data_IF_913321474206
#
_entry.id   IF_913321474206
#
_cell.length_a   1.000
_cell.length_b   1.000
_cell.length_c   1.000
_cell.angle_alpha   90.00
_cell.angle_beta   90.00
_cell.angle_gamma   90.00
#
_symmetry.space_group_name_H-M   'P 1'
#
loop_
_entity.id
_entity.type
_entity.pdbx_description
1 polymer ?
#
# COMPACT_ATOMS: atom_id res chain seq x y z
N UNK A 1 -32.34 -60.65 -28.40
CA UNK A 1 -33.54 -59.73 -27.81
C UNK A 1 -32.36 -58.40 -28.91
N UNK A 2 -33.22 -57.16 -29.79
CA UNK A 2 -32.68 -56.22 -30.08
C UNK A 2 -31.79 -55.32 -29.41
N UNK A 3 -30.76 -55.31 -29.38
CA UNK A 3 -29.59 -54.30 -28.36
C UNK A 3 -30.20 -52.85 -28.62
N UNK A 4 -29.34 -52.17 -28.33
CA UNK A 4 -29.09 -50.83 -27.96
C UNK A 4 -28.34 -50.36 -29.27
N UNK A 5 -27.12 -51.18 -30.05
CA UNK A 5 -26.54 -51.24 -31.05
C UNK A 5 -27.54 -51.83 -32.12
N UNK A 6 -28.55 -52.23 -32.26
CA UNK A 6 -29.65 -52.46 -33.47
C UNK A 6 -29.20 -53.93 -33.91
N UNK A 7 -28.33 -54.33 -33.23
CA UNK A 7 -28.05 -55.85 -33.50
C UNK A 7 -29.08 -56.73 -32.82
N UNK A 8 -29.08 -58.01 -33.40
CA UNK A 8 -29.87 -59.13 -32.92
C UNK A 8 -29.17 -59.83 -32.23
N UNK A 9 -29.00 -60.15 -30.81
CA UNK A 9 -27.68 -60.98 -30.19
C UNK A 9 -29.43 -62.29 -29.33
N UNK A 10 -28.67 -63.33 -28.71
CA UNK A 10 -28.76 -64.02 -27.54
C UNK A 10 -27.68 -62.86 -26.55
N UNK A 11 -29.13 -63.29 -25.42
CA UNK A 11 -28.61 -61.79 -24.36
C UNK A 11 -28.82 -62.05 -22.52
N UNK A 12 -27.35 -62.56 -21.89
CA UNK A 12 -27.47 -63.13 -20.74
C UNK A 12 -28.93 -62.51 -20.00
N UNK A 13 -29.55 -63.73 -19.21
CA UNK A 13 -30.25 -63.76 -18.25
C UNK A 13 -30.20 -63.64 -17.16
N UNK A 14 -30.18 -62.45 -16.17
CA UNK A 14 -29.78 -62.22 -14.91
C UNK A 14 -31.26 -62.23 -13.64
N UNK A 15 -31.10 -62.63 -12.92
CA UNK A 15 -32.34 -62.67 -12.11
C UNK A 15 -33.60 -62.67 -13.21
N UNK A 16 -34.13 -63.44 -13.83
CA UNK A 16 -35.58 -63.68 -15.00
C UNK A 16 -35.05 -62.54 -15.90
N UNK A 17 -34.72 -61.32 -15.47
CA UNK A 17 -34.48 -59.97 -16.72
C UNK A 17 -33.03 -60.49 -17.55
N UNK A 18 -33.62 -59.61 -18.91
CA UNK A 18 -32.79 -59.67 -19.97
C UNK A 18 -32.18 -58.58 -19.88
N UNK A 19 -30.71 -58.45 -19.89
CA UNK A 19 -30.42 -57.44 -20.15
C UNK A 19 -29.15 -57.31 -20.93
N UNK A 20 -29.25 -56.05 -21.30
CA UNK A 20 -28.93 -55.60 -23.00
C UNK A 20 -26.96 -55.47 -22.74
N UNK A 21 -26.07 -55.84 -22.67
CA UNK A 21 -24.92 -55.51 -22.66
C UNK A 21 -24.63 -54.31 -23.11
N UNK A 22 -25.06 -53.73 -24.38
CA UNK A 22 -24.01 -52.17 -25.42
C UNK A 22 -25.10 -51.30 -24.88
N UNK A 23 -26.03 -51.23 -24.11
CA UNK A 23 -26.74 -49.94 -23.65
C UNK A 23 -25.36 -49.33 -22.62
N UNK A 24 -24.73 -49.28 -22.23
CA UNK A 24 -23.86 -49.10 -21.39
C UNK A 24 -22.31 -48.74 -22.25
N UNK A 25 -22.18 -49.02 -23.74
CA UNK A 25 -21.91 -48.10 -24.31
C UNK A 25 -22.12 -47.18 -25.27
N UNK A 26 -23.83 -47.24 -25.71
CA UNK A 26 -24.68 -46.14 -26.11
C UNK A 26 -24.36 -45.20 -25.25
N UNK A 27 -24.54 -45.35 -24.26
CA UNK A 27 -25.20 -44.24 -22.95
C UNK A 27 -23.64 -43.29 -23.05
N UNK A 28 -22.33 -44.24 -23.17
CA UNK A 28 -20.94 -43.62 -23.03
C UNK A 28 -20.77 -42.69 -24.30
N UNK A 29 -21.49 -42.78 -25.44
CA UNK A 29 -21.09 -42.44 -26.71
C UNK A 29 -21.92 -41.25 -26.46
N UNK A 30 -23.50 -41.01 -25.82
CA UNK A 30 -24.24 -39.82 -26.08
C UNK A 30 -24.00 -39.10 -24.82
N UNK A 31 -22.96 -39.19 -24.26
CA UNK A 31 -22.46 -38.70 -22.94
C UNK A 31 -21.58 -37.70 -23.16
N UNK A 32 -20.51 -38.54 -24.26
CA UNK A 32 -18.98 -38.02 -24.74
C UNK A 32 -19.70 -36.78 -25.62
N UNK A 33 -20.35 -37.02 -26.39
CA UNK A 33 -21.06 -36.15 -28.04
C UNK A 33 -21.63 -34.54 -27.16
N UNK A 34 -22.33 -35.14 -25.95
CA UNK A 34 -22.71 -34.28 -24.89
C UNK A 34 -21.68 -33.37 -24.55
N UNK A 35 -20.48 -33.84 -24.02
CA UNK A 35 -19.18 -33.00 -23.46
C UNK A 35 -18.69 -32.18 -24.54
N UNK A 36 -18.47 -32.24 -25.83
CA UNK A 36 -17.79 -31.74 -26.89
C UNK A 36 -18.87 -30.92 -27.47
N UNK A 37 -20.10 -30.32 -27.25
CA UNK A 37 -20.68 -29.11 -28.11
C UNK A 37 -20.77 -28.11 -26.98
N UNK A 38 -20.02 -28.75 -25.44
CA UNK A 38 -20.15 -27.30 -24.60
C UNK A 38 -18.93 -26.45 -25.07
N UNK A 39 -19.34 -25.22 -25.51
CA UNK A 39 -18.52 -23.94 -26.05
C UNK A 39 -18.14 -23.39 -24.62
N UNK A 40 -16.40 -23.44 -24.55
CA UNK A 40 -15.97 -22.82 -23.54
C UNK A 40 -16.66 -21.65 -23.51
N UNK A 41 -17.47 -21.22 -22.38
CA UNK A 41 -17.70 -19.81 -21.62
C UNK A 41 -16.68 -18.97 -21.57
N UNK A 42 -16.66 -17.75 -22.53
CA UNK A 42 -15.82 -16.84 -22.46
C UNK A 42 -15.55 -16.17 -21.37
N UNK A 43 -14.68 -16.73 -21.01
CA UNK A 43 -13.85 -15.48 -19.17
C UNK A 43 -13.75 -14.42 -19.63
N UNK A 44 -14.66 -13.30 -19.38
CA UNK A 44 -14.72 -11.79 -19.57
C UNK A 44 -14.33 -11.62 -18.41
N UNK A 45 -12.68 -10.64 -18.57
CA UNK A 45 -11.89 -10.26 -17.79
C UNK A 45 -12.60 -9.28 -16.58
N UNK A 46 -11.85 -8.98 -15.51
CA UNK A 46 -12.89 -8.26 -14.88
C UNK A 46 -12.35 -6.82 -14.77
N UNK A 47 -11.77 -6.19 -15.80
CA UNK A 47 -11.21 -5.45 -16.73
C UNK A 47 -12.44 -4.79 -17.28
N UNK A 48 -13.19 -6.06 -18.78
CA UNK A 48 -13.89 -5.67 -19.40
C UNK A 48 -15.11 -5.33 -18.76
N UNK A 49 -16.07 -6.50 -17.54
CA UNK A 49 -16.49 -6.42 -16.90
C UNK A 49 -16.96 -4.78 -16.73
N UNK A 50 -16.18 -4.20 -16.09
CA UNK A 50 -15.68 -2.66 -15.34
C UNK A 50 -16.19 -1.73 -16.39
N UNK A 51 -15.31 -2.33 -17.57
CA UNK A 51 -15.83 -1.32 -19.04
C UNK A 51 -17.47 -1.25 -18.90
N UNK A 52 -17.92 -2.62 -19.26
CA UNK A 52 -19.35 -2.32 -19.58
C UNK A 52 -20.37 -1.70 -18.83
N UNK A 53 -20.11 -1.66 -17.74
CA UNK A 53 -20.94 -0.89 -16.31
C UNK A 53 -20.57 0.78 -16.85
N UNK A 54 -19.10 0.74 -17.00
CA UNK A 54 -18.68 2.03 -17.71
C UNK A 54 -19.56 2.86 -18.61
N UNK A 55 -19.60 1.91 -19.48
CA UNK A 55 -20.50 2.16 -20.45
C UNK A 55 -21.85 2.66 -20.35
N UNK A 56 -22.66 1.38 -19.36
CA UNK A 56 -24.07 1.98 -19.01
C UNK A 56 -23.90 2.68 -18.10
N UNK A 57 -23.09 3.34 -17.41
CA UNK A 57 -23.61 4.63 -16.86
C UNK A 57 -23.06 5.86 -17.73
N UNK A 58 -22.31 5.62 -18.88
CA UNK A 58 -22.20 6.77 -19.56
C UNK A 58 -23.60 6.95 -20.49
N UNK A 59 -24.38 5.57 -20.50
CA UNK A 59 -25.45 5.56 -21.72
C UNK A 59 -26.41 6.26 -20.74
N UNK A 60 -26.46 6.20 -19.33
CA UNK A 60 -27.64 6.93 -18.33
C UNK A 60 -27.22 8.39 -18.28
N UNK A 61 -26.08 8.70 -18.26
CA UNK A 61 -25.49 10.32 -18.24
C UNK A 61 -26.37 11.00 -19.83
N UNK A 62 -25.77 10.19 -20.92
CA UNK A 62 -25.86 10.54 -22.11
C UNK A 62 -27.15 10.95 -22.15
N UNK A 63 -28.20 9.90 -21.76
CA UNK A 63 -29.88 10.01 -21.86
C UNK A 63 -29.95 11.53 -21.21
N UNK A 64 -29.44 11.86 -20.17
CA UNK A 64 -29.56 13.50 -19.24
C UNK A 64 -29.45 14.28 -19.64
N UNK A 65 -27.91 14.13 -20.91
CA UNK A 65 -27.73 15.30 -22.04
C UNK A 65 -28.66 15.74 -23.23
N UNK A 66 -29.51 14.22 -23.45
CA UNK A 66 -30.34 14.33 -24.58
C UNK A 66 -31.65 15.12 -23.93
N UNK A 67 -32.26 14.96 -22.56
CA UNK A 67 -33.31 15.28 -21.91
C UNK A 67 -33.38 16.77 -21.84
N UNK A 68 -31.68 17.68 -21.31
CA UNK A 68 -31.28 18.70 -21.16
C UNK A 68 -31.12 19.66 -22.79
N UNK A 69 -31.04 18.76 -23.65
CA UNK A 69 -31.83 20.00 -25.15
C UNK A 69 -32.72 19.59 -25.28
N UNK A 70 -33.29 18.53 -24.97
CA UNK A 70 -35.07 18.46 -25.41
C UNK A 70 -35.82 19.35 -24.22
N UNK A 71 -35.09 19.85 -22.91
CA UNK A 71 -35.95 20.81 -22.50
C UNK A 71 -35.64 21.91 -22.75
N UNK A 72 -35.16 22.23 -23.37
CA UNK A 72 -34.29 23.60 -24.50
C UNK A 72 -33.57 24.32 -23.20
N UNK A 73 -32.43 23.47 -22.52
CA UNK A 73 -31.30 23.71 -21.98
C UNK A 73 -31.58 24.37 -20.21
N UNK A 74 -33.14 24.01 -19.72
CA UNK A 74 -33.54 23.79 -18.75
C UNK A 74 -33.27 23.37 -17.59
N UNK A 75 -33.72 21.79 -17.80
CA UNK A 75 -33.09 21.11 -16.60
C UNK A 75 -31.86 21.08 -16.39
N UNK A 76 -32.26 20.76 -14.68
CA UNK A 76 -30.81 20.84 -13.44
C UNK A 76 -30.73 19.59 -13.39
N UNK A 77 -29.46 19.05 -13.75
CA UNK A 77 -28.99 17.79 -13.60
C UNK A 77 -28.40 17.78 -12.37
N UNK A 78 -28.39 16.68 -11.43
CA UNK A 78 -27.25 16.61 -10.24
C UNK A 78 -26.19 15.50 -10.74
N UNK A 79 -25.33 15.27 -11.22
CA UNK A 79 -24.96 14.44 -11.86
C UNK A 79 -24.04 13.53 -10.78
N UNK A 80 -23.65 14.11 -9.55
CA UNK A 80 -23.43 13.69 -8.24
C UNK A 80 -24.43 12.29 -7.53
N UNK A 81 -25.49 12.59 -7.70
CA UNK A 81 -26.96 11.94 -6.65
C UNK A 81 -27.23 10.97 -7.98
N UNK A 82 -27.47 11.50 -9.06
CA UNK A 82 -27.63 10.22 -10.03
C UNK A 82 -26.68 9.08 -10.75
N UNK A 83 -25.01 9.58 -9.91
CA UNK A 83 -24.08 8.91 -10.45
C UNK A 83 -24.41 7.73 -8.97
N UNK A 84 -24.16 8.26 -8.22
CA UNK A 84 -24.34 7.26 -6.51
C UNK A 84 -25.80 6.33 -6.87
N UNK A 85 -26.73 6.96 -7.07
CA UNK A 85 -28.42 5.81 -7.20
C UNK A 85 -27.92 4.70 -8.41
N UNK A 86 -27.14 4.94 -9.48
CA UNK A 86 -26.76 3.97 -10.05
C UNK A 86 -25.49 2.77 -9.23
N UNK A 87 -25.10 3.38 -8.61
CA UNK A 87 -24.01 2.46 -7.64
C UNK A 87 -22.81 3.15 -8.12
N UNK A 88 -22.18 3.89 -9.30
CA UNK A 88 -21.56 4.76 -9.28
C UNK A 88 -19.98 4.38 -8.48
N UNK A 89 -18.57 4.07 -8.11
CA UNK A 89 -17.83 3.73 -7.50
C UNK A 89 -16.47 5.07 -8.40
N UNK A 90 -15.43 5.02 -7.10
CA UNK A 90 -14.58 6.14 -7.86
C UNK A 90 -13.80 5.19 -8.76
N UNK A 91 -13.83 4.07 -8.86
CA UNK A 91 -12.85 2.89 -10.19
C UNK A 91 -13.13 3.40 -11.61
N UNK A 92 -15.10 3.25 -11.75
CA UNK A 92 -15.90 3.59 -12.47
C UNK A 92 -15.87 5.15 -12.95
N UNK A 93 -16.40 6.31 -11.72
CA UNK A 93 -15.77 7.83 -12.67
C UNK A 93 -14.08 7.91 -12.73
N UNK A 94 -13.17 7.51 -12.56
CA UNK A 94 -12.52 7.65 -13.10
C UNK A 94 -11.95 7.15 -14.47
N UNK A 95 -12.81 6.23 -15.04
CA UNK A 95 -12.32 5.74 -16.00
C UNK A 95 -13.63 6.63 -17.29
N UNK A 96 -14.51 7.10 -16.31
CA UNK A 96 -15.75 7.87 -17.41
C UNK A 96 -15.36 9.25 -17.35
N UNK A 97 -14.14 9.62 -16.47
CA UNK A 97 -14.05 11.08 -16.27
C UNK A 97 -13.22 12.23 -17.50
N UNK A 98 -12.37 10.87 -18.53
CA UNK A 98 -11.83 11.00 -20.25
C UNK A 98 -12.53 11.51 -20.79
N UNK A 99 -13.89 10.66 -21.30
CA UNK A 99 -14.61 10.96 -21.91
C UNK A 99 -15.09 12.31 -21.52
N UNK A 100 -15.96 12.60 -20.73
CA UNK A 100 -16.41 14.00 -20.04
C UNK A 100 -15.66 15.28 -20.61
N UNK A 101 -14.14 15.22 -20.44
CA UNK A 101 -13.07 15.92 -20.28
C UNK A 101 -13.06 16.12 -21.62
N UNK A 102 -12.82 15.42 -22.67
CA UNK A 102 -12.79 15.16 -23.94
C UNK A 102 -14.14 16.36 -24.69
N UNK A 103 -15.54 15.68 -24.06
CA UNK A 103 -16.08 16.43 -24.50
C UNK A 103 -16.66 17.52 -24.21
N UNK A 104 -15.81 18.72 -22.55
CA UNK A 104 -15.62 19.55 -22.71
C UNK A 104 -14.43 20.70 -23.55
N UNK A 105 -13.70 19.94 -23.63
CA UNK A 105 -12.72 20.74 -24.08
C UNK A 105 -12.97 20.47 -26.03
N UNK A 106 -13.68 19.88 -26.46
CA UNK A 106 -13.96 19.74 -27.81
C UNK A 106 -15.19 21.16 -28.03
N UNK A 107 -15.84 21.33 -27.16
CA UNK A 107 -16.66 22.82 -26.80
C UNK A 107 -16.42 23.90 -25.82
N UNK A 108 -15.43 23.74 -25.51
CA UNK A 108 -14.35 25.11 -25.53
C UNK A 108 -13.05 25.55 -26.73
N UNK A 109 -13.20 24.74 -27.33
CA UNK A 109 -12.01 24.94 -28.45
C UNK A 109 -13.20 25.66 -29.54
N UNK A 110 -14.23 24.97 -29.75
CA UNK A 110 -15.43 25.36 -30.69
C UNK A 110 -15.80 27.36 -29.70
N UNK A 111 -16.15 27.56 -28.65
CA UNK A 111 -16.40 28.50 -27.99
C UNK A 111 -15.16 29.34 -28.03
N UNK A 112 -13.79 28.95 -28.72
CA UNK A 112 -12.75 30.22 -28.62
C UNK A 112 -12.27 30.15 -30.03
N UNK A 113 -12.98 29.10 -31.31
CA UNK A 113 -13.32 29.75 -32.76
C UNK A 113 -11.74 28.76 -32.97
N UNK A 114 -10.75 27.89 -31.98
CA UNK A 114 -9.24 27.77 -31.88
C UNK A 114 -9.30 26.01 -32.98
N UNK A 115 -10.56 25.69 -33.40
CA UNK A 115 -10.83 24.73 -34.48
C UNK A 115 -11.65 24.62 -35.13
N UNK A 116 -10.99 24.68 -36.32
CA UNK A 116 -12.03 24.41 -37.70
C UNK A 116 -13.26 22.94 -37.89
N UNK A 117 -12.76 22.48 -37.82
CA UNK A 117 -13.25 20.38 -37.66
C UNK A 117 -14.10 20.60 -36.37
N UNK A 118 -13.96 21.16 -34.90
CA UNK A 118 -14.90 21.31 -34.25
C UNK A 118 -15.77 21.87 -34.31
N UNK A 119 -15.97 23.09 -35.04
CA UNK A 119 -16.70 24.46 -35.21
C UNK A 119 -18.10 23.61 -36.56
N UNK A 120 -17.42 23.18 -37.28
CA UNK A 120 -18.28 22.07 -38.39
C UNK A 120 -18.82 20.51 -37.65
N UNK A 121 -18.39 19.95 -36.49
CA UNK A 121 -18.92 18.95 -35.26
C UNK A 121 -19.90 19.58 -34.59
N UNK A 122 -20.09 20.56 -34.12
CA UNK A 122 -20.70 21.52 -33.57
C UNK A 122 -22.07 22.48 -34.30
N UNK A 123 -21.59 22.59 -35.39
CA UNK A 123 -22.81 23.80 -36.14
C UNK A 123 -23.99 23.18 -36.74
N UNK A 124 -25.01 21.76 -35.71
CA UNK A 124 -26.00 22.14 -35.76
C UNK A 124 -26.48 22.75 -34.41
N UNK A 125 -26.12 23.51 -33.10
CA UNK A 125 -26.34 23.86 -31.81
C UNK A 125 -25.94 25.32 -32.37
N UNK A 126 -27.10 26.30 -32.33
CA UNK A 126 -26.99 27.54 -32.32
C UNK A 126 -25.72 27.81 -30.87
N UNK A 127 -24.76 28.97 -31.41
CA UNK A 127 -23.77 29.41 -30.36
C UNK A 127 -24.33 29.96 -28.93
N UNK A 128 -25.47 30.19 -28.88
CA UNK A 128 -25.91 29.88 -27.36
C UNK A 128 -25.76 28.91 -26.71
N UNK A 129 -26.22 28.11 -27.09
CA UNK A 129 -26.42 25.99 -26.49
C UNK A 129 -25.08 25.89 -26.50
N UNK A 130 -24.05 26.19 -26.95
CA UNK A 130 -22.64 25.82 -27.16
C UNK A 130 -22.30 26.30 -25.38
N UNK A 131 -22.00 27.32 -25.21
CA UNK A 131 -21.92 27.43 -23.87
C UNK A 131 -22.63 26.87 -22.91
N UNK A 132 -24.13 26.57 -23.08
CA UNK A 132 -24.79 25.32 -21.99
C UNK A 132 -24.41 24.52 -21.97
N UNK A 133 -23.99 23.53 -23.13
CA UNK A 133 -23.94 22.32 -23.27
C UNK A 133 -22.16 22.29 -22.64
N UNK A 134 -21.28 23.25 -22.78
CA UNK A 134 -19.77 23.36 -21.82
C UNK A 134 -20.22 23.31 -20.57
N UNK A 135 -20.85 24.09 -19.87
CA UNK A 135 -21.57 24.22 -18.63
C UNK A 135 -21.91 23.35 -18.08
N UNK A 136 -22.98 22.11 -18.74
CA UNK A 136 -23.61 20.96 -18.51
C UNK A 136 -22.10 19.84 -18.25
N UNK A 137 -21.30 19.55 -19.11
CA UNK A 137 -20.54 19.05 -19.50
C UNK A 137 -19.28 18.98 -17.98
N UNK A 138 -18.68 20.44 -17.90
CA UNK A 138 -18.21 20.78 -16.55
C UNK A 138 -18.85 20.35 -15.72
N UNK A 139 -19.97 20.41 -15.08
CA UNK A 139 -20.87 20.51 -14.24
C UNK A 139 -20.74 18.20 -13.79
N UNK A 140 -20.81 17.52 -14.75
CA UNK A 140 -20.72 16.23 -14.75
C UNK A 140 -18.85 15.67 -14.57
N UNK A 141 -17.77 16.98 -14.97
CA UNK A 141 -16.72 16.85 -14.57
C UNK A 141 -16.22 16.60 -13.01
N UNK A 142 -16.82 18.20 -12.48
CA UNK A 142 -16.40 18.50 -11.27
C UNK A 142 -17.39 17.27 -10.74
N UNK A 143 -18.76 16.95 -10.74
CA UNK A 143 -19.01 15.86 -9.81
C UNK A 143 -18.43 14.02 -9.51
N UNK A 144 -17.70 13.93 -10.84
CA UNK A 144 -16.80 12.80 -11.49
C UNK A 144 -15.80 12.87 -10.44
N UNK A 145 -15.10 14.21 -10.29
CA UNK A 145 -14.02 14.47 -9.34
C UNK A 145 -14.61 14.61 -7.95
N UNK A 146 -15.31 14.91 -7.72
CA UNK A 146 -15.84 14.80 -6.41
C UNK A 146 -16.35 13.52 -5.81
N UNK A 147 -16.85 12.22 -6.70
CA UNK A 147 -16.97 11.05 -6.44
C UNK A 147 -15.70 10.14 -5.81
N UNK A 148 -14.95 10.88 -6.85
CA UNK A 148 -13.24 10.23 -6.57
C UNK A 148 -12.62 10.84 -5.48
N UNK A 149 -12.91 12.11 -4.93
CA UNK A 149 -12.20 12.48 -3.74
C UNK A 149 -12.92 12.50 -2.44
N UNK A 150 -14.13 12.09 -2.38
CA UNK A 150 -15.34 11.20 -1.32
C UNK A 150 -14.08 9.88 -0.86
N UNK A 151 -13.96 9.24 -1.95
CA UNK A 151 -13.67 7.72 -1.61
C UNK A 151 -12.21 7.75 -1.21
N UNK A 152 -11.47 8.48 -1.75
CA UNK A 152 -9.92 8.60 -1.11
C UNK A 152 -10.20 9.13 0.11
N UNK A 153 -11.00 10.20 0.77
CA UNK A 153 -11.31 10.80 2.17
C UNK A 153 -11.75 9.37 3.18
N UNK A 154 -12.56 9.15 2.74
CA UNK A 154 -13.30 7.73 3.77
C UNK A 154 -12.21 6.70 3.90
N UNK A 155 -10.87 6.43 3.77
CA UNK A 155 -10.18 5.55 3.68
C UNK A 155 -9.61 6.15 4.81
N UNK A 156 -9.62 4.83 5.98
CA UNK A 156 -8.80 5.21 7.75
C UNK A 156 -7.62 4.97 7.14
N UNK A 157 -6.40 6.01 7.61
CA UNK A 157 -4.74 5.85 7.62
C UNK A 157 -4.87 4.10 8.34
N UNK A 158 -3.59 3.34 7.95
CA UNK A 158 -2.95 2.36 8.18
C UNK A 158 -2.22 2.33 9.59
N UNK A 159 -2.92 2.08 11.13
CA UNK A 159 -2.62 2.12 11.69
C UNK A 159 -1.32 1.46 11.92
N UNK A 160 -0.17 2.50 12.12
CA UNK A 160 1.12 1.49 12.52
C UNK A 160 1.45 1.19 13.74
N UNK A 161 2.05 -0.59 13.53
CA UNK A 161 2.00 -1.39 14.60
C UNK A 161 3.82 -0.65 15.16
N UNK A 162 3.44 -0.71 16.60
CA UNK A 162 5.02 -0.76 17.28
C UNK A 162 6.08 -1.91 17.10
N UNK A 163 7.05 -1.53 16.60
CA UNK A 163 8.08 -2.29 15.82
C UNK A 163 8.77 -3.02 17.55
N UNK A 164 9.12 -4.44 17.11
CA UNK A 164 9.48 -5.26 18.39
C UNK A 164 11.13 -4.28 18.46
N UNK A 165 11.61 -4.90 19.95
CA UNK A 165 13.29 -4.10 20.20
C UNK A 165 13.77 -4.52 19.37
N UNK A 166 14.25 -6.10 18.90
CA UNK A 166 15.01 -6.83 17.31
C UNK A 166 14.47 -5.72 16.37
N UNK A 167 13.49 -5.50 15.86
CA UNK A 167 13.24 -4.83 14.55
C UNK A 167 13.66 -3.12 14.75
N UNK A 168 13.90 -2.51 15.54
CA UNK A 168 14.35 -1.32 16.05
C UNK A 168 15.82 -1.12 15.88
N UNK A 169 16.38 -2.82 16.71
CA UNK A 169 17.99 -2.71 16.83
C UNK A 169 18.99 -3.26 15.61
N UNK A 170 18.16 -3.73 14.50
CA UNK A 170 18.01 -4.49 13.15
C UNK A 170 19.24 -3.82 12.38
N UNK A 171 19.26 -2.13 12.74
CA UNK A 171 19.96 -1.49 11.28
C UNK A 171 21.03 -0.59 13.02
N UNK A 172 21.23 -1.27 13.71
CA UNK A 172 22.48 -0.51 14.76
C UNK A 172 23.91 -1.27 14.38
N UNK A 173 24.70 -0.42 14.06
CA UNK A 173 26.07 -0.38 13.92
C UNK A 173 26.81 -0.76 15.24
N UNK A 174 27.65 -1.89 15.43
CA UNK A 174 28.17 -1.85 16.53
C UNK A 174 29.16 -2.43 16.37
N UNK A 175 30.36 -2.78 17.39
CA UNK A 175 31.28 -3.77 17.40
C UNK A 175 31.32 -4.95 18.47
N UNK A 176 30.92 -6.18 18.00
CA UNK A 176 30.31 -7.33 18.81
C UNK A 176 31.39 -7.72 19.40
N UNK A 177 33.16 -8.01 19.25
CA UNK A 177 33.93 -8.04 19.95
C UNK A 177 35.78 -7.23 19.91
N UNK A 178 36.36 -7.20 20.97
CA UNK A 178 37.35 -6.73 20.67
C UNK A 178 38.72 -7.24 21.96
N UNK A 179 38.99 -7.93 20.60
CA UNK A 179 40.00 -8.98 21.62
C UNK A 179 41.14 -8.33 22.43
N UNK A 180 41.90 -7.19 21.88
CA UNK A 180 43.36 -6.42 22.52
C UNK A 180 43.01 -5.98 23.86
N UNK A 181 41.44 -6.09 24.41
CA UNK A 181 41.12 -5.26 25.77
C UNK A 181 40.26 -6.16 26.60
N UNK A 182 39.71 -7.69 26.09
CA UNK A 182 39.04 -9.10 25.76
C UNK A 182 37.38 -8.49 26.45
N UNK A 183 36.73 -7.10 25.45
CA UNK A 183 36.04 -7.13 25.73
C UNK A 183 34.93 -7.27 24.84
N UNK A 184 33.46 -7.67 25.44
CA UNK A 184 32.14 -8.18 24.35
C UNK A 184 31.26 -7.12 24.77
N UNK A 185 30.34 -7.04 23.88
CA UNK A 185 29.46 -5.54 23.59
C UNK A 185 28.21 -6.72 24.11
N UNK A 186 27.25 -5.86 24.47
CA UNK A 186 26.12 -6.28 25.19
C UNK A 186 25.33 -6.20 24.34
N UNK A 187 23.93 -7.05 23.87
CA UNK A 187 22.76 -7.47 23.09
C UNK A 187 22.60 -6.13 22.61
N UNK A 188 22.45 -5.12 21.97
CA UNK A 188 21.70 -4.22 21.57
C UNK A 188 20.36 -4.04 22.17
N UNK A 189 19.81 -5.25 21.51
CA UNK A 189 18.11 -5.00 21.97
C UNK A 189 17.79 -4.31 23.70
N UNK A 190 18.67 -4.60 24.29
CA UNK A 190 18.47 -4.04 26.12
C UNK A 190 18.87 -2.72 26.13
N UNK A 191 19.31 -2.05 25.03
CA UNK A 191 19.74 -0.90 24.93
C UNK A 191 17.65 -0.08 24.99
N UNK A 192 17.22 -0.64 24.72
CA UNK A 192 15.44 -0.11 24.05
C UNK A 192 15.03 -0.44 25.94
N UNK A 193 14.67 1.16 26.29
CA UNK A 193 13.87 1.37 27.49
C UNK A 193 14.73 1.43 28.62
N UNK A 194 16.18 1.42 28.00
CA UNK A 194 17.03 1.90 29.12
C UNK A 194 17.44 3.10 29.70
N UNK A 195 17.94 3.36 30.68
CA UNK A 195 17.97 4.89 31.31
C UNK A 195 19.56 5.40 31.02
N UNK A 196 20.60 4.72 31.03
CA UNK A 196 21.95 4.73 30.84
C UNK A 196 22.79 3.68 30.37
N UNK A 197 23.40 4.13 29.29
CA UNK A 197 24.21 3.07 28.41
C UNK A 197 25.86 3.63 28.13
N UNK A 198 26.74 2.93 28.44
CA UNK A 198 28.11 3.38 28.04
C UNK A 198 28.30 2.28 27.03
N UNK A 199 29.60 3.34 26.21
CA UNK A 199 29.94 2.92 25.32
C UNK A 199 31.50 3.24 25.06
N UNK A 200 31.99 2.43 24.68
CA UNK A 200 33.61 2.27 24.06
C UNK A 200 34.01 2.69 22.01
N UNK A 201 34.77 3.57 22.05
CA UNK A 201 34.80 4.20 20.50
C UNK A 201 36.60 3.46 20.60
N UNK A 202 36.88 2.43 20.21
CA UNK A 202 37.92 1.35 19.95
C UNK A 202 39.00 2.63 19.01
N UNK A 203 38.40 3.59 17.90
CA UNK A 203 39.29 3.77 16.99
C UNK A 203 40.25 5.14 17.79
N UNK A 204 38.97 6.02 18.65
CA UNK A 204 39.57 6.95 19.07
C UNK A 204 39.92 7.16 20.38
N UNK A 205 39.52 5.94 20.95
CA UNK A 205 39.65 5.56 22.61
C UNK A 205 39.25 6.13 23.61
N UNK A 206 37.70 6.68 23.36
CA UNK A 206 36.88 7.60 24.16
C UNK A 206 35.99 6.67 24.48
N UNK A 207 35.15 7.18 26.41
CA UNK A 207 34.42 6.43 26.60
C UNK A 207 33.19 7.41 27.17
N UNK A 208 32.26 6.89 26.57
CA UNK A 208 30.76 7.59 26.60
C UNK A 208 29.51 7.36 27.25
N UNK A 209 28.96 8.10 27.84
CA UNK A 209 28.18 7.56 28.82
C UNK A 209 26.49 8.40 28.02
N UNK A 210 25.34 7.76 27.37
CA UNK A 210 24.37 8.17 26.92
C UNK A 210 23.23 8.22 28.68
N UNK A 211 22.88 9.36 28.47
CA UNK A 211 21.55 9.40 29.61
C UNK A 211 20.52 9.72 29.16
N UNK A 212 19.26 8.91 29.77
CA UNK A 212 18.00 9.00 28.86
C UNK A 212 17.01 10.34 29.17
N UNK A 213 16.97 10.90 28.34
CA UNK A 213 15.96 12.33 28.77
C UNK A 213 14.87 12.15 29.37
N UNK A 214 14.31 10.70 30.02
CA UNK A 214 13.07 10.38 30.28
C UNK A 214 13.45 9.29 31.03
N UNK A 215 13.71 8.73 32.14
CA UNK A 215 14.19 7.00 32.42
C UNK A 215 13.35 6.38 32.68
N UNK A 216 12.11 6.35 32.50
CA UNK A 216 10.59 6.08 32.41
C UNK A 216 10.06 5.60 31.08
N UNK A 217 10.71 6.04 29.87
CA UNK A 217 10.92 6.41 28.02
C UNK A 217 11.60 5.41 27.94
N UNK A 218 13.23 5.75 28.27
CA UNK A 218 14.49 5.05 28.34
C UNK A 218 14.53 5.44 26.75
N UNK A 219 16.14 4.84 25.98
CA UNK A 219 16.23 5.09 24.90
C UNK A 219 15.29 4.35 23.81
N UNK A 220 15.59 4.77 22.69
CA UNK A 220 14.80 4.27 21.56
C UNK A 220 16.27 4.42 20.42
N UNK A 221 16.26 3.41 19.07
CA UNK A 221 16.94 3.38 18.23
C UNK A 221 16.50 3.68 16.83
N UNK A 222 17.12 4.43 16.19
CA UNK A 222 16.50 4.85 14.70
C UNK A 222 17.90 4.60 14.05
N UNK A 223 17.42 3.40 12.99
CA UNK A 223 18.65 3.12 12.29
C UNK A 223 19.96 2.90 13.02
N UNK A 224 21.44 3.75 12.94
CA UNK A 224 22.14 4.00 13.73
C UNK A 224 22.16 4.90 15.17
N UNK A 225 20.96 5.29 14.88
CA UNK A 225 21.50 6.71 16.43
C UNK A 225 20.21 5.87 17.41
N UNK A 226 20.71 6.64 18.53
CA UNK A 226 20.24 6.83 19.80
C UNK A 226 19.12 7.86 19.91
N UNK A 227 18.08 7.80 20.52
CA UNK A 227 16.89 8.98 20.50
C UNK A 227 16.53 8.78 21.84
N UNK A 228 16.28 10.21 22.12
CA UNK A 228 15.45 10.01 23.91
C UNK A 228 16.86 9.98 24.69
N UNK A 229 17.93 10.32 23.85
CA UNK A 229 19.10 10.71 25.40
C UNK A 229 19.39 12.77 25.72
N UNK A 230 19.80 12.84 26.25
CA UNK A 230 20.21 14.33 27.30
C UNK A 230 21.46 14.69 26.59
N UNK A 231 21.62 15.89 25.73
CA UNK A 231 22.99 16.38 25.34
C UNK A 231 23.71 16.64 26.40
N UNK A 232 22.96 17.41 27.31
CA UNK A 232 23.77 18.04 28.32
C UNK A 232 24.34 16.80 28.95
N UNK A 233 24.00 15.77 29.92
CA UNK A 233 24.56 14.91 30.17
C UNK A 233 25.08 13.85 30.12
N UNK A 234 25.20 13.50 28.37
CA UNK A 234 25.68 12.68 27.85
C UNK A 234 27.14 13.26 27.38
N UNK A 235 27.97 12.53 28.22
CA UNK A 235 29.50 12.97 27.80
C UNK A 235 30.35 12.20 27.60
N UNK A 236 31.26 12.36 26.48
CA UNK A 236 32.45 11.86 26.03
C UNK A 236 33.82 12.59 26.88
N UNK A 237 35.04 11.17 27.35
CA UNK A 237 36.30 11.19 27.81
C UNK A 237 37.24 10.35 27.26
N UNK A 238 37.91 10.64 26.84
CA UNK A 238 39.42 10.26 26.00
C UNK A 238 40.00 9.54 27.21
N UNK A 239 40.11 8.48 27.07
CA UNK A 239 40.96 7.71 28.06
C UNK A 239 42.10 7.07 27.43
N UNK A 240 42.98 7.38 28.18
CA UNK A 240 44.68 7.23 28.13
C UNK A 240 45.13 5.74 28.28
N UNK A 241 44.61 5.43 29.58
CA UNK A 241 44.59 3.85 29.73
C UNK A 241 43.18 3.29 30.02
N UNK A 242 42.62 2.69 28.56
CA UNK A 242 41.72 1.83 28.69
C UNK A 242 41.44 0.41 29.28
N UNK A 243 42.63 0.00 29.53
CA UNK A 243 42.53 -1.42 30.63
C UNK A 243 42.28 -1.27 31.79
N UNK A 244 42.80 -0.32 32.49
CA UNK A 244 42.20 0.05 33.78
C UNK A 244 41.24 0.55 33.93
N UNK A 245 40.55 0.93 32.96
CA UNK A 245 39.67 1.97 33.27
C UNK A 245 38.03 0.96 33.33
N UNK A 246 38.30 -0.06 32.33
CA UNK A 246 37.34 -1.12 31.11
C UNK A 246 37.53 -2.51 32.20
N UNK A 247 38.54 -2.48 33.30
CA UNK A 247 38.29 -3.99 33.67
C UNK A 247 37.24 -4.43 35.12
N UNK A 248 36.55 -3.03 35.10
CA UNK A 248 35.57 -3.48 36.14
C UNK A 248 34.21 -2.20 35.73
N UNK A 249 33.13 -3.20 35.14
CA UNK A 249 32.06 -2.52 34.61
C UNK A 249 31.07 -2.89 35.45
N UNK A 250 31.29 -2.01 36.74
CA UNK A 250 30.22 -1.98 37.76
C UNK A 250 29.92 -0.46 37.33
N UNK A 251 28.60 0.14 37.55
CA UNK A 251 27.95 1.66 37.38
C UNK A 251 28.33 2.34 38.03
N UNK A 252 28.78 2.26 39.86
CA UNK A 252 29.54 3.27 40.89
C UNK A 252 31.00 3.23 40.05
N UNK A 253 31.30 2.24 39.96
CA UNK A 253 33.27 2.10 39.43
C UNK A 253 33.52 2.91 38.14
N UNK A 254 32.44 2.91 37.07
CA UNK A 254 32.29 3.42 35.63
C UNK A 254 32.21 5.02 35.96
N UNK A 255 30.98 5.39 36.97
CA UNK A 255 31.04 6.78 36.85
C UNK A 255 32.19 7.44 38.20
N UNK A 256 32.51 6.90 38.86
CA UNK A 256 34.24 7.53 39.56
C UNK A 256 35.13 7.52 38.49
N UNK A 257 35.51 6.30 38.18
CA UNK A 257 36.60 6.72 37.11
C UNK A 257 36.38 7.19 35.77
N UNK A 258 35.29 7.99 35.49
CA UNK A 258 34.53 8.84 34.70
C UNK A 258 35.21 10.57 34.82
N UNK A 259 34.95 10.55 36.35
CA UNK A 259 35.08 11.82 36.83
C UNK A 259 36.60 12.41 36.99
N UNK A 260 37.43 10.93 37.82
CA UNK A 260 38.66 10.99 37.43
C UNK A 260 39.72 10.85 36.28
N UNK A 261 39.35 11.50 35.18
CA UNK A 261 39.83 11.27 34.14
C UNK A 261 40.29 12.72 34.03
N UNK A 262 40.99 13.51 33.86
CA UNK A 262 41.92 14.91 33.45
C UNK A 262 41.26 15.46 32.07
N UNK A 263 41.06 14.42 31.43
CA UNK A 263 40.50 14.62 29.71
C UNK A 263 39.05 15.78 29.70
N UNK A 264 39.75 16.47 28.69
CA UNK A 264 38.21 17.32 28.33
C UNK A 264 37.34 16.88 27.67
N UNK A 265 35.88 17.27 28.38
CA UNK A 265 34.86 16.81 28.25
C UNK A 265 34.08 16.94 26.64
N UNK A 266 33.60 16.19 26.15
CA UNK A 266 33.02 16.47 24.92
C UNK A 266 31.71 15.94 24.56
N UNK A 267 30.55 16.81 23.84
CA UNK A 267 29.46 16.25 23.87
C UNK A 267 29.16 14.95 23.06
N UNK A 268 28.18 14.68 23.22
CA UNK A 268 27.93 12.69 22.63
C UNK A 268 26.93 13.19 21.44
N UNK A 269 27.41 12.52 20.40
CA UNK A 269 26.35 12.35 18.92
C UNK A 269 26.15 11.32 19.14
N UNK A 270 24.33 11.00 19.09
CA UNK A 270 23.76 9.62 19.35
C UNK A 270 23.96 8.69 18.11
N UNK A 271 24.86 9.18 17.42
CA UNK A 271 25.26 8.02 16.35
C UNK A 271 26.23 6.87 16.62
N UNK A 272 26.05 5.62 16.95
CA UNK A 272 26.89 4.14 17.09
C UNK A 272 27.33 4.50 16.00
N UNK A 273 28.85 3.75 16.11
CA UNK A 273 29.60 3.34 14.70
C UNK A 273 29.49 1.97 14.45
N UNK A 274 30.56 1.68 13.56
CA UNK A 274 31.23 -0.01 13.91
C UNK A 274 32.51 -0.05 14.22
N UNK A 275 33.18 0.79 15.10
CA UNK A 275 34.08 0.68 15.53
C UNK A 275 33.97 1.16 17.53
N UNK A 276 32.51 0.83 18.09
CA UNK A 276 31.68 1.14 19.17
C UNK A 276 31.22 0.00 19.95
N UNK A 277 32.31 -0.22 20.81
CA UNK A 277 31.42 -1.73 21.79
C UNK A 277 30.38 -0.99 22.73
N UNK A 278 29.89 -2.31 23.17
CA UNK A 278 28.54 -1.25 23.86
C UNK A 278 29.26 -2.56 25.13
N UNK A 279 29.35 -1.28 26.04
CA UNK A 279 30.31 -1.77 27.31
C UNK A 279 29.06 -2.67 28.31
N UNK A 280 27.94 -1.92 29.05
CA UNK A 280 27.16 -2.12 29.51
C UNK A 280 25.70 -0.45 29.56
N UNK A 281 24.65 -1.62 30.27
CA UNK A 281 23.35 -0.76 30.00
C UNK A 281 22.64 -0.85 31.42
N UNK A 282 22.29 0.18 31.70
CA UNK A 282 21.70 0.26 33.20
C UNK A 282 20.23 1.05 33.31
N UNK A 283 19.90 0.55 34.11
CA UNK A 283 17.94 1.74 34.89
C UNK A 283 18.30 2.35 35.78
#
# INVERSE_FOLDING_TARGET
MRCADGTTRAVPVIDGVKVDPTLAAVEKEKAEIAKKDEKPKKVISIQDRLQGKVEDYISAVEGQADDFVDSGYKMKYDPYNHLLELGCKAAHARKMRPFYVDCYNELVDVYNKDDEYYMEAWSHLKPKYHKLMMDFYGTIVDDLDRIIKNSTAQRKPRKKKTLSAARLVKKLKYQEEFPKLKLVSINPEKIIGASELWVYNTKYNRIGVYRAENAIRGFSVKGCTIQHFDKQESVEKKARKPKDILDVLKRGTLKKKLNNLSTSENELTGRIGKDTILLGVFN
#
